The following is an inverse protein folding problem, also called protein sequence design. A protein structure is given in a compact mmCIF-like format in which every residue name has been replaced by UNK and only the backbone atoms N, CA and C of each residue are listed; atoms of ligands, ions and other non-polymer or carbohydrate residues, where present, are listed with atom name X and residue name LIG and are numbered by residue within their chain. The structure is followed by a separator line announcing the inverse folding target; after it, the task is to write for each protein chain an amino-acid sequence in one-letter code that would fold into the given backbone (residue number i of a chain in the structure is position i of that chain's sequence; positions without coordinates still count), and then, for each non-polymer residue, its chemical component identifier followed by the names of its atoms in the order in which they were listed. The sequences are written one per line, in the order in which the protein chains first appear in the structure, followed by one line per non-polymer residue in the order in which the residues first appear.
data_IF_640893507148
#
_entry.id   IF_640893507148
#
_cell.length_a   1.000
_cell.length_b   1.000
_cell.length_c   1.000
_cell.angle_alpha   90.00
_cell.angle_beta   90.00
_cell.angle_gamma   90.00
#
_symmetry.space_group_name_H-M   'P 1'
#
loop_
_entity.id
_entity.type
_entity.pdbx_description
1 polymer ?
#
# COMPACT_ATOMS: atom_id res chain seq x y z
N UNK A 1 -15.37 -26.56 -11.93
CA UNK A 1 -14.82 -25.71 -10.49
C UNK A 1 -14.02 -25.70 -11.24
N UNK A 2 -13.23 -24.81 -11.22
CA UNK A 2 -11.99 -23.73 -11.72
C UNK A 2 -11.32 -23.13 -10.40
N UNK A 3 -10.10 -23.39 -10.26
CA UNK A 3 -8.85 -22.46 -9.35
C UNK A 3 -9.18 -21.09 -9.76
N UNK A 4 -9.13 -20.27 -10.91
CA UNK A 4 -9.62 -19.12 -11.15
C UNK A 4 -10.37 -18.72 -11.78
N UNK A 5 -11.32 -17.48 -11.51
CA UNK A 5 -12.04 -17.00 -12.55
C UNK A 5 -11.80 -16.33 -13.69
N UNK A 6 -11.08 -17.40 -14.64
CA UNK A 6 -10.83 -16.59 -15.91
C UNK A 6 -11.41 -15.70 -16.92
N UNK A 7 -13.09 -15.78 -16.84
CA UNK A 7 -13.68 -15.50 -17.40
C UNK A 7 -13.91 -14.26 -16.75
N UNK A 8 -13.44 -13.33 -15.39
CA UNK A 8 -13.65 -12.49 -14.91
C UNK A 8 -12.00 -11.85 -15.00
N UNK A 9 -10.91 -12.59 -14.98
CA UNK A 9 -9.80 -12.00 -15.57
C UNK A 9 -9.27 -12.04 -16.61
N UNK A 10 -9.63 -12.46 -17.93
CA UNK A 10 -9.55 -12.56 -19.07
C UNK A 10 -10.16 -11.10 -19.57
N UNK A 11 -11.25 -11.41 -18.58
CA UNK A 11 -11.81 -9.59 -19.03
C UNK A 11 -11.40 -8.24 -18.28
N UNK A 12 -10.84 -8.55 -17.77
CA UNK A 12 -9.94 -7.50 -16.65
C UNK A 12 -8.75 -6.93 -17.54
N UNK A 13 -8.08 -7.97 -17.65
CA UNK A 13 -6.70 -7.98 -17.92
C UNK A 13 -6.35 -7.92 -19.95
N UNK A 14 -7.54 -7.67 -20.31
CA UNK A 14 -7.73 -7.96 -21.84
C UNK A 14 -6.91 -9.56 -22.66
N UNK A 15 -7.26 -10.89 -21.73
CA UNK A 15 -6.18 -11.42 -22.53
C UNK A 15 -7.17 -13.31 -22.37
N UNK A 16 -6.53 -14.06 -22.81
CA UNK A 16 -7.34 -14.85 -23.11
C UNK A 16 -6.39 -16.44 -22.50
N UNK A 17 -7.00 -16.90 -21.64
CA UNK A 17 -5.79 -17.82 -20.65
C UNK A 17 -6.61 -19.08 -20.40
N UNK A 18 -7.95 -19.44 -20.41
CA UNK A 18 -8.87 -20.12 -20.46
C UNK A 18 -9.33 -21.32 -21.36
N UNK A 19 -8.48 -21.22 -22.41
CA UNK A 19 -8.72 -22.09 -23.89
C UNK A 19 -9.08 -23.48 -23.55
N UNK A 20 -8.75 -24.27 -22.75
CA UNK A 20 -9.42 -25.71 -22.36
C UNK A 20 -10.29 -25.48 -21.62
N UNK A 21 -10.59 -24.87 -20.99
CA UNK A 21 -11.81 -24.74 -20.33
C UNK A 21 -13.03 -24.63 -21.18
N UNK A 22 -12.62 -23.16 -22.05
CA UNK A 22 -13.74 -22.59 -22.90
C UNK A 22 -13.88 -23.66 -23.90
N UNK A 23 -13.27 -24.66 -24.51
CA UNK A 23 -13.57 -25.57 -25.52
C UNK A 23 -14.56 -26.65 -24.70
N UNK A 24 -14.13 -26.94 -23.73
CA UNK A 24 -14.82 -28.41 -22.71
C UNK A 24 -16.25 -27.49 -22.34
N UNK A 25 -16.70 -26.12 -22.42
CA UNK A 25 -17.73 -25.82 -22.21
C UNK A 25 -18.57 -25.48 -23.31
N UNK A 26 -18.26 -25.19 -23.94
CA UNK A 26 -18.56 -24.92 -25.48
C UNK A 26 -19.14 -26.13 -26.44
N UNK A 27 -18.06 -26.82 -26.59
CA UNK A 27 -17.88 -28.02 -27.65
C UNK A 27 -18.50 -29.20 -27.19
N UNK A 28 -18.05 -29.59 -25.35
CA UNK A 28 -18.38 -30.99 -25.37
C UNK A 28 -19.64 -30.90 -24.06
N UNK A 29 -19.46 -29.86 -22.65
CA UNK A 29 -21.03 -29.32 -22.29
C UNK A 29 -21.59 -29.04 -22.84
N UNK A 30 -21.74 -27.90 -24.30
CA UNK A 30 -22.54 -27.49 -24.72
C UNK A 30 -24.03 -27.26 -24.66
N UNK A 31 -23.61 -26.18 -23.41
CA UNK A 31 -25.24 -25.76 -22.78
C UNK A 31 -25.88 -26.58 -21.33
N UNK A 32 -25.12 -27.76 -21.51
CA UNK A 32 -25.59 -28.61 -19.58
C UNK A 32 -24.32 -28.26 -18.54
N UNK A 33 -23.25 -26.52 -18.65
CA UNK A 33 -22.89 -26.39 -17.70
C UNK A 33 -23.78 -25.08 -17.19
N UNK A 34 -24.84 -25.68 -15.73
CA UNK A 34 -25.69 -24.53 -15.34
C UNK A 34 -24.70 -23.74 -14.55
N UNK A 35 -23.38 -24.17 -13.91
CA UNK A 35 -23.19 -23.62 -12.94
C UNK A 35 -21.14 -23.35 -13.31
N UNK A 36 -20.68 -22.61 -13.16
CA UNK A 36 -18.78 -22.55 -12.91
C UNK A 36 -18.73 -21.37 -11.51
N UNK A 37 -18.38 -22.20 -10.94
CA UNK A 37 -17.03 -22.15 -9.80
C UNK A 37 -16.00 -21.43 -10.05
N UNK A 38 -15.38 -20.46 -9.41
CA UNK A 38 -14.05 -20.10 -9.23
C UNK A 38 -13.56 -19.67 -7.60
N UNK A 39 -12.64 -19.72 -7.36
CA UNK A 39 -11.79 -18.91 -6.39
C UNK A 39 -10.57 -17.84 -6.51
N UNK A 40 -9.68 -17.75 -6.02
CA UNK A 40 -8.42 -17.18 -6.44
C UNK A 40 -8.50 -15.71 -6.14
N UNK A 41 -9.55 -15.10 -6.65
CA UNK A 41 -10.23 -13.46 -6.41
C UNK A 41 -11.22 -13.83 -5.21
N UNK A 42 -10.25 -12.83 -4.15
CA UNK A 42 -10.48 -12.96 -3.17
C UNK A 42 -12.10 -12.29 -2.56
N UNK A 43 -12.83 -12.13 -3.27
CA UNK A 43 -14.00 -11.53 -2.82
C UNK A 43 -14.94 -12.92 -3.53
N UNK A 44 -16.42 -12.29 -3.22
CA UNK A 44 -17.47 -12.84 -3.58
C UNK A 44 -18.26 -12.33 -4.44
N UNK A 45 -19.09 -12.82 -5.55
CA UNK A 45 -19.45 -12.32 -6.59
C UNK A 45 -20.42 -13.29 -7.68
N UNK A 46 -21.38 -13.05 -7.63
CA UNK A 46 -22.54 -13.89 -8.75
C UNK A 46 -22.76 -13.48 -9.79
N UNK A 47 -22.79 -13.64 -10.98
CA UNK A 47 -23.09 -13.40 -12.08
C UNK A 47 -24.51 -14.14 -12.85
N UNK A 48 -25.71 -13.78 -13.19
CA UNK A 48 -27.17 -14.31 -13.74
C UNK A 48 -26.81 -14.14 -15.13
N UNK A 49 -26.90 -15.81 -16.18
CA UNK A 49 -27.39 -14.76 -17.36
C UNK A 49 -28.93 -13.81 -17.76
N UNK A 50 -28.29 -12.87 -18.46
CA UNK A 50 -29.84 -12.39 -19.00
C UNK A 50 -30.70 -13.43 -19.66
N UNK A 51 -32.17 -12.83 -19.47
CA UNK A 51 -32.90 -14.06 -20.91
C UNK A 51 -32.96 -12.71 -22.09
N UNK A 52 -32.35 -13.32 -22.60
CA UNK A 52 -32.54 -12.85 -24.51
C UNK A 52 -33.76 -13.13 -25.16
N UNK A 53 -34.09 -12.59 -26.02
CA UNK A 53 -35.14 -13.12 -27.01
C UNK A 53 -34.33 -13.15 -28.33
N UNK A 54 -33.44 -13.41 -28.32
CA UNK A 54 -32.38 -13.61 -29.18
C UNK A 54 -32.41 -15.54 -29.32
N UNK A 55 -32.14 -16.29 -30.48
CA UNK A 55 -32.00 -17.80 -30.27
C UNK A 55 -30.34 -18.14 -29.83
N UNK A 56 -29.90 -17.50 -28.74
CA UNK A 56 -28.10 -17.49 -28.96
C UNK A 56 -28.30 -18.40 -27.79
N UNK A 57 -27.82 -19.66 -27.91
CA UNK A 57 -27.57 -20.98 -26.90
C UNK A 57 -26.53 -19.69 -25.49
N UNK A 58 -26.98 -20.36 -24.57
CA UNK A 58 -26.85 -19.93 -23.06
C UNK A 58 -25.64 -21.30 -22.75
N UNK A 59 -24.25 -20.92 -22.87
CA UNK A 59 -23.43 -22.12 -22.44
C UNK A 59 -22.98 -22.06 -20.82
N UNK A 60 -23.37 -21.22 -19.99
CA UNK A 60 -23.38 -21.26 -19.07
C UNK A 60 -24.46 -20.34 -18.29
N UNK A 61 -25.13 -20.80 -17.12
CA UNK A 61 -26.67 -19.95 -16.52
C UNK A 61 -25.96 -19.31 -15.68
N UNK A 62 -25.05 -19.48 -14.48
CA UNK A 62 -24.28 -18.48 -12.76
C UNK A 62 -22.59 -18.89 -13.31
N UNK A 63 -22.34 -17.74 -12.83
CA UNK A 63 -20.83 -17.27 -12.88
C UNK A 63 -20.71 -17.66 -11.51
N UNK A 64 -20.04 -17.94 -10.74
CA UNK A 64 -19.60 -17.80 -9.10
C UNK A 64 -18.44 -17.65 -8.62
N UNK A 65 -17.85 -15.94 -8.35
CA UNK A 65 -16.41 -16.17 -7.76
C UNK A 65 -16.78 -16.32 -6.14
N UNK A 66 -15.92 -17.27 -5.76
CA UNK A 66 -16.01 -17.75 -4.28
C UNK A 66 -14.00 -17.85 -3.63
N UNK A 67 -13.68 -16.28 -3.62
CA UNK A 67 -12.48 -16.65 -2.94
C UNK A 67 -11.84 -16.13 -1.32
N UNK A 68 -13.10 -15.42 -0.73
CA UNK A 68 -13.15 -15.27 0.38
C UNK A 68 -11.79 -15.86 1.52
N UNK A 69 -11.94 -17.17 0.84
CA UNK A 69 -10.95 -17.69 2.21
C UNK A 69 -9.51 -17.49 1.64
N UNK A 70 -9.58 -16.26 1.04
CA UNK A 70 -7.77 -15.56 0.93
C UNK A 70 -6.98 -15.47 2.08
N UNK A 71 -5.42 -14.66 1.85
CA UNK A 71 -5.24 -13.88 2.71
C UNK A 71 -5.40 -12.47 3.05
N UNK A 72 -6.17 -11.96 1.87
CA UNK A 72 -6.51 -10.31 2.40
C UNK A 72 -7.58 -10.57 1.36
N UNK A 73 -8.81 -9.26 1.60
CA UNK A 73 -10.05 -8.95 0.87
C UNK A 73 -9.48 -8.57 -1.00
N UNK A 74 -10.26 -9.13 -2.17
CA UNK A 74 -9.94 -8.07 -3.60
C UNK A 74 -11.12 -7.05 -3.63
N UNK A 75 -11.36 -6.24 -4.35
CA UNK A 75 -11.95 -5.37 -4.70
C UNK A 75 -13.32 -5.88 -5.48
N UNK A 76 -14.21 -5.26 -5.61
CA UNK A 76 -15.41 -5.97 -5.83
C UNK A 76 -15.54 -4.95 -7.25
N UNK A 77 -15.60 -3.38 -7.18
CA UNK A 77 -15.89 -2.47 -7.64
C UNK A 77 -15.17 -2.12 -8.79
N UNK A 78 -13.62 -2.91 -9.07
CA UNK A 78 -13.32 -2.88 -10.43
C UNK A 78 -14.16 -3.90 -11.59
N UNK A 79 -14.74 -4.78 -11.46
CA UNK A 79 -15.53 -5.79 -11.85
C UNK A 79 -16.69 -5.48 -12.28
N UNK A 80 -17.04 -4.26 -11.84
CA UNK A 80 -18.72 -3.62 -11.87
C UNK A 80 -19.58 -3.99 -13.33
N UNK A 81 -18.26 -3.42 -14.38
CA UNK A 81 -18.69 -3.60 -15.47
C UNK A 81 -18.91 -4.59 -16.79
N UNK A 82 -17.65 -6.19 -16.12
CA UNK A 82 -18.42 -7.33 -16.34
C UNK A 82 -19.90 -7.68 -17.12
N UNK A 83 -20.06 -8.01 -18.10
CA UNK A 83 -21.18 -8.17 -18.59
C UNK A 83 -21.37 -9.25 -19.55
N UNK A 84 -20.29 -9.48 -20.15
CA UNK A 84 -20.39 -10.38 -21.15
C UNK A 84 -19.69 -11.74 -21.13
N UNK A 85 -19.92 -13.33 -21.63
CA UNK A 85 -19.60 -13.98 -21.64
C UNK A 85 -19.76 -15.09 -23.20
N UNK A 86 -18.80 -15.08 -23.99
CA UNK A 86 -19.48 -16.21 -25.16
C UNK A 86 -20.51 -15.52 -26.09
N UNK A 87 -20.46 -14.33 -26.07
CA UNK A 87 -21.60 -13.85 -26.34
C UNK A 87 -23.07 -13.69 -25.56
N UNK A 88 -23.20 -14.07 -24.59
CA UNK A 88 -24.19 -14.25 -23.63
C UNK A 88 -24.07 -13.11 -22.37
N UNK A 89 -25.07 -12.19 -22.38
CA UNK A 89 -25.20 -11.40 -21.26
C UNK A 89 -25.10 -11.87 -20.03
N UNK A 90 -24.71 -10.80 -19.09
CA UNK A 90 -24.94 -11.52 -17.61
C UNK A 90 -24.94 -10.03 -16.68
N UNK A 91 -25.55 -10.37 -15.94
CA UNK A 91 -25.67 -9.42 -14.93
C UNK A 91 -25.32 -10.00 -13.43
N UNK A 92 -24.70 -8.97 -12.49
CA UNK A 92 -24.45 -8.85 -11.66
C UNK A 92 -24.87 -8.97 -10.24
N UNK A 93 -25.38 -9.70 -9.77
CA UNK A 93 -26.70 -10.25 -8.69
C UNK A 93 -26.06 -9.82 -7.31
N UNK A 94 -25.15 -10.78 -6.99
CA UNK A 94 -24.24 -10.54 -5.46
C UNK A 94 -23.19 -10.17 -5.61
N UNK A 95 -22.51 -9.19 -5.48
CA UNK A 95 -20.91 -8.50 -5.11
C UNK A 95 -21.34 -8.80 -3.71
N UNK A 96 -20.29 -9.31 -2.80
CA UNK A 96 -19.46 -9.15 -1.68
C UNK A 96 -17.98 -9.28 -1.19
N UNK A 97 -17.41 -7.57 -0.87
CA UNK A 97 -18.73 -6.36 -0.24
C UNK A 97 -19.11 -5.37 -1.43
N UNK A 98 -20.22 -4.91 -1.19
CA UNK A 98 -21.06 -4.26 -2.35
C UNK A 98 -19.81 -3.40 -3.15
N UNK A 99 -20.38 -2.99 -4.12
CA UNK A 99 -19.40 -1.87 -4.94
C UNK A 99 -19.07 -0.55 -4.35
N UNK A 100 -20.28 -0.38 -3.66
CA UNK A 100 -19.76 1.36 -3.27
C UNK A 100 -18.83 0.72 -1.83
N UNK A 101 -19.09 -0.16 -0.71
CA UNK A 101 -18.57 -0.74 0.13
C UNK A 101 -16.92 -1.20 -0.25
N UNK A 102 -16.43 -1.48 -1.37
CA UNK A 102 -15.16 -1.65 -2.00
C UNK A 102 -14.48 -0.84 -2.32
N UNK A 103 -15.29 0.00 -2.77
CA UNK A 103 -14.87 1.41 -3.14
C UNK A 103 -14.17 2.40 -1.84
N UNK A 104 -15.26 2.17 -0.85
CA UNK A 104 -14.68 3.19 0.50
C UNK A 104 -13.87 2.25 1.16
N UNK A 105 -13.77 1.32 1.24
CA UNK A 105 -12.29 0.84 1.48
C UNK A 105 -11.12 1.18 1.03
N UNK A 106 -11.47 0.81 0.02
CA UNK A 106 -10.10 1.54 -0.81
C UNK A 106 -9.40 2.63 -0.08
N UNK A 107 -9.79 3.77 0.34
CA UNK A 107 -9.84 4.98 0.48
C UNK A 107 -8.96 5.10 2.21
N UNK A 108 -9.14 3.28 2.51
CA UNK A 108 -7.90 2.97 3.27
C UNK A 108 -6.42 3.26 2.69
N UNK A 109 -6.34 3.25 1.27
CA UNK A 109 -5.07 3.40 0.79
C UNK A 109 -4.26 4.82 1.11
N UNK A 110 -5.18 6.04 1.60
CA UNK A 110 -4.57 7.02 2.05
C UNK A 110 -4.48 6.82 3.55
N UNK A 111 -5.61 6.93 3.97
CA UNK A 111 -5.56 6.79 5.70
C UNK A 111 -4.42 5.64 6.30
N UNK A 112 -4.37 4.54 5.97
CA UNK A 112 -3.91 3.04 6.66
C UNK A 112 -2.61 2.94 5.71
N UNK A 113 -2.03 3.09 4.85
CA UNK A 113 -1.29 2.55 4.26
C UNK A 113 -0.01 2.58 4.75
N UNK A 114 0.30 3.89 5.80
CA UNK A 114 1.85 4.23 6.07
C UNK A 114 1.70 3.14 7.46
N UNK A 115 0.58 3.33 8.15
CA UNK A 115 0.59 2.37 9.39
C UNK A 115 0.49 0.58 8.87
N UNK A 116 0.09 0.32 7.84
CA UNK A 116 0.34 -0.70 7.36
C UNK A 116 1.49 -1.41 7.19
N UNK A 117 1.62 -0.42 6.07
CA UNK A 117 3.09 -0.55 5.60
C UNK A 117 4.28 0.31 6.09
N UNK A 118 4.84 0.30 6.51
CA UNK A 118 5.99 1.20 7.47
C UNK A 118 7.06 1.36 7.46
N UNK A 119 7.15 -0.34 7.01
CA UNK A 119 8.85 -1.20 6.40
C UNK A 119 8.83 -0.06 4.79
N UNK A 120 8.13 0.22 4.40
CA UNK A 120 7.76 0.92 2.82
C UNK A 120 8.38 2.37 3.45
N UNK A 121 8.38 2.78 4.65
CA UNK A 121 8.98 4.18 4.82
C UNK A 121 10.76 4.14 4.38
N UNK A 122 11.14 3.52 5.02
CA UNK A 122 12.91 2.62 4.92
C UNK A 122 12.98 3.39 3.65
N UNK A 123 12.73 2.27 2.33
CA UNK A 123 12.80 2.36 1.27
C UNK A 123 12.72 3.83 0.26
N UNK A 124 11.25 4.45 0.67
CA UNK A 124 10.68 5.68 0.52
C UNK A 124 11.38 6.83 0.96
N UNK A 125 11.56 6.81 2.03
CA UNK A 125 12.85 7.93 2.14
C UNK A 125 13.84 7.96 1.95
N UNK A 126 14.61 7.19 1.39
CA UNK A 126 16.21 7.11 0.43
C UNK A 126 15.75 7.37 -0.78
N UNK A 127 14.62 6.70 -1.18
CA UNK A 127 14.20 7.48 -2.64
C UNK A 127 13.97 9.06 -2.35
N UNK A 128 13.24 9.70 -1.61
CA UNK A 128 13.42 11.45 -1.24
C UNK A 128 14.45 11.75 -1.67
N UNK A 129 15.24 11.40 -0.66
CA UNK A 129 16.45 11.67 -0.86
C UNK A 129 17.66 11.86 -1.87
N UNK A 130 17.44 10.14 -2.33
CA UNK A 130 17.85 10.42 -3.78
C UNK A 130 17.31 11.66 -5.08
N UNK A 131 15.94 11.98 -4.73
CA UNK A 131 15.36 13.02 -5.46
C UNK A 131 15.83 14.22 -5.29
N UNK A 132 15.87 14.75 -3.93
CA UNK A 132 16.55 15.80 -3.61
C UNK A 132 17.97 16.08 -3.45
N UNK A 133 18.61 15.09 -3.61
CA UNK A 133 20.00 15.08 -3.43
C UNK A 133 21.31 15.77 -3.83
N UNK A 134 20.81 16.66 -5.21
CA UNK A 134 21.70 17.26 -6.05
C UNK A 134 20.96 19.28 -5.50
N UNK A 135 20.20 19.00 -4.61
CA UNK A 135 19.63 19.94 -4.44
C UNK A 135 20.15 20.56 -3.03
N UNK A 136 20.95 19.66 -2.34
CA UNK A 136 21.92 20.22 -0.56
C UNK A 136 22.79 20.94 -1.00
N UNK A 137 23.16 21.76 0.15
CA UNK A 137 22.67 22.80 0.99
C UNK A 137 21.91 23.92 -0.45
N UNK A 138 20.78 24.47 -0.24
CA UNK A 138 20.09 25.79 -0.31
C UNK A 138 20.80 26.99 0.18
N UNK A 139 21.82 27.37 -0.28
CA UNK A 139 22.48 28.87 -0.40
C UNK A 139 21.51 30.69 -0.38
N UNK A 140 21.31 30.25 -1.26
CA UNK A 140 20.03 31.33 -1.31
C UNK A 140 18.56 31.30 -1.16
N UNK A 141 18.26 31.41 -0.05
CA UNK A 141 16.72 31.40 0.79
C UNK A 141 16.19 32.74 1.36
N UNK A 142 17.00 33.94 0.91
CA UNK A 142 16.41 35.28 1.64
C UNK A 142 15.88 35.74 1.15
N UNK A 143 15.40 35.30 -0.57
CA UNK A 143 14.16 36.40 -1.10
C UNK A 143 12.78 35.71 -0.59
N UNK A 144 12.78 34.82 0.35
CA UNK A 144 11.27 34.29 0.31
C UNK A 144 11.02 34.79 1.67
N UNK A 145 11.92 35.43 2.43
CA UNK A 145 11.52 36.19 3.41
C UNK A 145 11.42 37.76 2.89
N UNK A 146 11.50 38.60 1.92
CA UNK A 146 12.01 39.42 2.03
C UNK A 146 10.22 40.17 1.08
N UNK A 147 9.15 39.44 1.38
CA UNK A 147 7.72 39.88 1.60
C UNK A 147 7.51 40.37 2.64
N UNK A 148 6.22 41.29 2.77
CA UNK A 148 5.59 41.37 4.05
C UNK A 148 4.27 40.68 3.93
N UNK A 149 3.82 39.91 3.21
CA UNK A 149 2.02 39.46 3.42
C UNK A 149 2.68 37.99 2.90
N UNK A 150 1.88 37.06 3.39
CA UNK A 150 2.21 35.60 3.40
C UNK A 150 1.59 35.18 1.72
N UNK A 151 0.91 36.00 1.39
CA UNK A 151 0.57 35.38 -0.30
C UNK A 151 1.83 35.91 -0.86
N UNK A 152 2.97 36.50 -0.79
CA UNK A 152 3.89 37.39 -1.19
C UNK A 152 5.30 35.72 -0.74
N UNK A 153 5.59 35.36 0.77
CA UNK A 153 6.01 34.60 0.94
C UNK A 153 5.59 33.09 0.18
N UNK A 154 4.47 32.82 -0.10
CA UNK A 154 4.04 31.82 -0.70
C UNK A 154 4.20 31.78 -2.27
N UNK A 155 3.75 32.79 -2.68
CA UNK A 155 4.35 33.09 -4.36
C UNK A 155 6.01 32.26 -4.44
N UNK A 156 6.84 33.22 -3.93
CA UNK A 156 8.25 33.44 -3.88
C UNK A 156 8.80 32.07 -3.56
N UNK A 157 8.22 30.98 -2.79
CA UNK A 157 8.18 29.91 -2.10
C UNK A 157 7.95 28.81 -3.65
N UNK A 158 7.13 28.81 -4.06
CA UNK A 158 6.33 27.52 -5.24
C UNK A 158 7.20 28.64 -6.28
N UNK A 159 7.77 29.52 -6.52
CA UNK A 159 8.40 29.71 -7.38
C UNK A 159 9.77 29.39 -7.37
N UNK A 160 9.93 29.26 -6.31
CA UNK A 160 11.61 28.24 -5.75
C UNK A 160 11.50 27.10 -5.60
N UNK A 161 10.24 26.28 -5.67
CA UNK A 161 9.75 24.74 -5.57
C UNK A 161 10.47 24.55 -7.76
N UNK A 162 9.57 25.41 -7.79
CA UNK A 162 9.30 25.09 -9.51
C UNK A 162 11.07 25.33 -10.12
N UNK A 163 11.43 26.41 -10.03
CA UNK A 163 13.16 26.49 -10.08
C UNK A 163 14.05 25.19 -9.71
N UNK A 164 13.80 24.78 -8.85
CA UNK A 164 14.91 23.87 -8.29
C UNK A 164 14.20 22.61 -9.15
N UNK A 165 12.69 22.16 -9.36
CA UNK A 165 11.96 21.17 -9.86
C UNK A 165 12.95 21.45 -11.48
N UNK A 166 13.38 22.76 -12.12
CA UNK A 166 13.44 22.84 -13.18
C UNK A 166 14.96 22.56 -13.25
N UNK A 167 15.94 23.00 -11.99
CA UNK A 167 16.88 23.11 -12.51
C UNK A 167 17.09 21.63 -12.15
N UNK A 168 16.81 20.73 -11.31
CA UNK A 168 16.56 19.07 -11.50
C UNK A 168 17.11 18.32 -12.77
N UNK A 169 16.23 18.70 -13.52
CA UNK A 169 16.08 18.50 -15.45
C UNK A 169 17.06 19.42 -16.22
N UNK A 170 17.61 20.16 -15.77
CA UNK A 170 18.90 21.02 -16.74
C UNK A 170 20.07 20.69 -16.17
N UNK A 171 20.66 20.37 -14.99
CA UNK A 171 21.49 20.32 -14.22
C UNK A 171 21.56 19.46 -13.48
N UNK A 172 20.91 18.98 -12.61
CA UNK A 172 22.01 17.87 -11.97
C UNK A 172 22.16 16.40 -12.55
N UNK A 173 22.76 15.55 -11.96
CA UNK A 173 23.75 14.32 -12.04
C UNK A 173 22.41 13.32 -11.39
N UNK A 174 23.06 12.98 -10.17
CA UNK A 174 22.29 12.58 -9.26
C UNK A 174 20.77 12.67 -8.89
N UNK A 175 20.34 13.46 -8.62
CA UNK A 175 18.62 13.19 -8.77
C UNK A 175 18.23 13.37 -9.96
N UNK A 176 18.60 13.75 -10.75
CA UNK A 176 17.77 13.27 -12.47
C UNK A 176 18.14 11.94 -12.40
N UNK A 177 19.15 11.07 -12.37
CA UNK A 177 19.27 9.76 -12.57
C UNK A 177 17.83 8.80 -11.37
N UNK A 178 18.08 9.40 -10.43
CA UNK A 178 16.99 8.86 -9.72
C UNK A 178 15.69 8.73 -10.04
N UNK A 179 15.60 10.51 -10.74
CA UNK A 179 14.11 10.76 -11.12
C UNK A 179 14.06 9.70 -12.35
N UNK A 180 14.61 9.50 -13.05
CA UNK A 180 14.80 8.84 -14.55
C UNK A 180 14.50 7.03 -14.23
N UNK A 181 15.05 6.77 -13.30
CA UNK A 181 15.02 5.37 -12.95
C UNK A 181 13.54 5.11 -12.13
N UNK A 182 13.32 5.91 -11.67
CA UNK A 182 11.53 5.62 -10.30
C UNK A 182 10.76 5.61 -11.23
N UNK A 183 11.29 6.90 -12.76
CA UNK A 183 10.27 6.88 -14.13
C UNK A 183 10.31 5.39 -14.61
N UNK A 184 11.00 5.04 -14.29
CA UNK A 184 11.58 4.09 -15.86
C UNK A 184 10.56 2.49 -14.68
N UNK A 185 10.55 2.66 -13.32
CA UNK A 185 10.18 1.42 -12.52
C UNK A 185 8.61 1.70 -12.62
N UNK A 186 8.08 3.33 -11.97
CA UNK A 186 6.77 3.44 -12.46
C UNK A 186 5.75 2.65 -13.26
N UNK A 187 6.91 3.26 -14.67
CA UNK A 187 5.71 2.63 -15.94
C UNK A 187 5.72 1.22 -15.74
N UNK A 188 6.62 0.67 -15.50
CA UNK A 188 6.89 -0.47 -15.49
C UNK A 188 6.02 -1.55 -14.99
N UNK A 189 5.95 -1.01 -13.77
CA UNK A 189 4.49 -1.62 -13.09
C UNK A 189 3.18 -0.95 -13.29
N UNK A 190 3.32 -0.52 -14.02
CA UNK A 190 1.81 -0.23 -14.49
C UNK A 190 1.36 -1.55 -15.36
N UNK A 191 0.24 -2.11 -15.42
CA UNK A 191 0.15 -3.26 -15.84
C UNK A 191 0.06 -3.16 -17.97
N UNK A 192 -0.20 -4.25 -17.72
CA UNK A 192 -0.14 -4.66 -19.24
C UNK A 192 -1.28 -4.06 -19.89
N UNK A 193 -2.79 -4.38 -19.30
CA UNK A 193 -3.84 -3.68 -19.42
C UNK A 193 -3.36 -2.53 -20.60
N UNK A 194 -3.20 -1.93 -19.54
CA UNK A 194 -3.05 -0.13 -20.02
C UNK A 194 -2.15 0.07 -21.16
N UNK A 195 -3.38 1.27 -22.27
CA UNK A 195 -1.94 1.61 -23.83
C UNK A 195 -0.71 2.22 -23.20
N UNK A 196 0.49 1.68 -23.84
CA UNK A 196 1.72 2.54 -23.70
C UNK A 196 1.75 4.18 -23.21
N UNK A 197 1.01 4.62 -23.68
CA UNK A 197 1.08 6.07 -23.76
C UNK A 197 0.10 6.79 -22.39
N UNK A 198 -0.60 5.82 -21.54
CA UNK A 198 -1.44 5.99 -20.64
C UNK A 198 -0.44 5.61 -19.56
N UNK A 199 0.65 4.71 -19.71
CA UNK A 199 1.40 3.99 -18.88
C UNK A 199 2.14 5.37 -18.45
N UNK A 200 2.81 5.72 -19.64
CA UNK A 200 3.96 6.73 -19.39
C UNK A 200 3.49 7.71 -18.65
N UNK A 201 1.97 8.49 -19.17
CA UNK A 201 1.29 9.26 -18.53
C UNK A 201 1.12 9.46 -17.20
N UNK A 202 0.41 7.96 -16.46
CA UNK A 202 0.48 7.58 -15.34
C UNK A 202 1.57 7.90 -14.33
N UNK A 203 3.01 7.24 -14.92
CA UNK A 203 4.10 6.88 -14.81
C UNK A 203 4.60 8.74 -14.03
N UNK A 204 4.71 9.06 -15.12
CA UNK A 204 5.35 10.72 -15.39
C UNK A 204 4.70 11.76 -13.86
N UNK A 205 2.95 11.25 -14.15
CA UNK A 205 2.33 12.26 -13.05
C UNK A 205 2.74 11.78 -11.48
N UNK A 206 2.74 10.30 -11.54
CA UNK A 206 3.44 9.57 -10.26
C UNK A 206 4.53 10.32 -9.36
N UNK A 207 5.52 10.15 -10.72
CA UNK A 207 7.15 10.02 -10.15
C UNK A 207 7.35 11.63 -9.93
N UNK A 208 6.14 13.00 -11.13
CA UNK A 208 6.13 14.37 -10.71
C UNK A 208 5.89 14.80 -9.46
N UNK A 209 4.81 13.93 -8.63
CA UNK A 209 4.17 14.05 -7.57
C UNK A 209 4.69 13.41 -5.96
N UNK A 210 5.66 12.74 -6.41
CA UNK A 210 7.31 12.18 -5.66
C UNK A 210 8.54 12.82 -5.41
N UNK A 211 8.84 13.95 -6.59
CA UNK A 211 9.74 14.90 -7.13
C UNK A 211 9.08 16.27 -6.38
N UNK A 212 7.84 16.39 -6.67
CA UNK A 212 7.59 17.62 -6.48
C UNK A 212 7.31 17.62 -4.51
N UNK A 213 7.13 16.91 -3.97
CA UNK A 213 6.84 16.52 -2.69
C UNK A 213 8.17 16.39 -1.95
N UNK A 214 9.42 15.38 -2.34
CA UNK A 214 10.84 15.84 -2.15
C UNK A 214 11.38 17.22 -1.99
N UNK A 215 11.15 17.77 -3.06
CA UNK A 215 11.84 19.28 -3.48
C UNK A 215 10.73 20.18 -2.30
N UNK A 216 9.65 20.51 -2.29
CA UNK A 216 8.65 20.97 -1.54
C UNK A 216 9.28 20.25 0.66
N UNK A 217 9.59 19.22 0.65
CA UNK A 217 10.32 19.13 1.95
C UNK A 217 11.72 19.34 2.22
N UNK A 218 12.52 19.22 1.33
CA UNK A 218 14.09 19.67 1.08
C UNK A 218 14.13 21.07 1.13
N UNK A 219 12.97 22.37 0.77
CA UNK A 219 12.94 23.74 0.95
C UNK A 219 12.40 23.86 2.46
N UNK A 220 11.58 22.98 3.09
CA UNK A 220 11.32 23.40 4.02
C UNK A 220 12.17 22.77 5.28
N UNK A 221 12.70 21.45 4.92
CA UNK A 221 13.94 21.97 5.93
C UNK A 221 14.78 22.57 5.86
N UNK A 222 15.61 23.24 4.64
CA UNK A 222 16.25 23.90 4.64
C UNK A 222 16.45 25.42 5.09
N UNK A 223 14.60 25.97 5.14
CA UNK A 223 13.91 27.12 5.42
C UNK A 223 13.68 26.71 6.65
N UNK A 224 14.00 26.04 7.56
CA UNK A 224 13.74 25.37 8.84
C UNK A 224 15.32 25.81 9.75
N UNK A 225 16.10 25.08 8.67
CA UNK A 225 17.67 25.41 9.14
C UNK A 225 18.44 27.06 9.25
N UNK A 226 17.77 27.49 8.35
CA UNK A 226 18.06 28.76 7.75
C UNK A 226 17.26 30.02 8.88
N UNK A 227 15.77 29.56 9.26
CA UNK A 227 15.19 30.00 10.37
C UNK A 227 16.13 29.99 11.46
N UNK A 228 16.95 29.00 11.64
CA UNK A 228 17.71 28.67 12.79
C UNK A 228 18.60 29.24 13.08
N UNK A 229 19.11 29.73 12.20
CA UNK A 229 20.43 30.38 11.88
C UNK A 229 20.27 31.57 12.24
N UNK A 230 18.75 32.25 11.60
CA UNK A 230 18.74 33.71 11.90
C UNK A 230 18.55 34.13 13.17
N UNK A 231 17.80 33.19 13.45
CA UNK A 231 17.19 33.75 15.15
C UNK A 231 18.65 33.15 16.61
N UNK A 232 19.81 32.73 15.77
CA UNK A 232 20.84 32.46 16.52
C UNK A 232 20.90 31.08 17.23
N UNK A 233 19.62 30.36 16.77
CA UNK A 233 19.51 28.82 17.34
C UNK A 233 20.87 28.11 17.29
N UNK A 234 21.35 28.40 15.77
CA UNK A 234 22.17 27.19 15.11
C UNK A 234 23.10 28.04 14.64
N UNK A 235 24.37 27.67 14.24
CA UNK A 235 25.24 27.44 13.90
C UNK A 235 26.06 29.31 14.64
N UNK A 236 26.04 29.11 16.43
CA UNK A 236 26.61 30.37 16.93
C UNK A 236 28.12 30.39 17.44
N UNK A 237 28.72 28.99 17.70
CA UNK A 237 30.00 29.10 17.92
C UNK A 237 30.89 27.86 17.16
N UNK A 238 30.15 27.20 16.32
CA UNK A 238 30.98 25.81 15.43
C UNK A 238 30.29 24.64 15.64
N UNK A 239 31.33 23.81 15.46
CA UNK A 239 31.15 22.19 15.36
C UNK A 239 30.53 21.70 16.72
N UNK A 240 30.67 22.46 17.95
CA UNK A 240 31.11 22.04 19.13
C UNK A 240 30.06 22.79 20.35
N UNK A 241 29.18 23.24 20.18
CA UNK A 241 28.42 24.26 20.65
C UNK A 241 27.63 23.30 22.02
N UNK A 242 27.41 21.90 21.61
CA UNK A 242 26.50 21.33 22.90
C UNK A 242 28.00 20.95 23.90
N UNK A 243 29.12 20.88 23.76
CA UNK A 243 29.90 20.50 24.33
C UNK A 243 30.32 21.61 24.89
N UNK A 244 30.70 22.87 24.84
CA UNK A 244 30.55 24.16 25.12
C UNK A 244 29.85 24.59 25.89
N UNK A 245 28.38 23.94 25.89
CA UNK A 245 27.80 24.07 26.79
C UNK A 245 27.36 23.28 27.97
N UNK A 246 28.12 22.09 27.66
CA UNK A 246 28.00 21.05 28.56
C UNK A 246 28.75 21.39 29.68
N UNK A 247 30.55 22.12 28.77
CA UNK A 247 31.62 22.72 29.95
C UNK A 247 30.78 23.65 31.02
N UNK A 248 30.15 24.40 30.36
CA UNK A 248 29.49 25.77 31.45
C UNK A 248 28.97 25.37 32.25
N UNK A 249 27.91 24.16 31.91
CA UNK A 249 27.14 23.62 33.10
C UNK A 249 27.40 22.79 34.26
N UNK A 250 28.82 22.41 33.60
CA UNK A 250 29.52 21.03 33.96
C UNK A 250 30.13 21.97 35.29
N UNK A 251 31.18 23.09 35.07
CA UNK A 251 31.40 24.06 35.89
C UNK A 251 30.75 24.80 36.68
N UNK A 252 29.63 25.21 36.41
CA UNK A 252 28.33 25.80 37.28
C UNK A 252 28.16 24.85 38.47
N UNK A 253 27.26 23.63 38.05
CA UNK A 253 26.91 22.51 39.01
C UNK A 253 27.94 21.67 39.48
N UNK A 254 29.27 20.80 38.97
CA UNK A 254 29.71 20.30 39.89
C UNK A 254 31.60 20.72 39.63
N UNK A 255 32.04 21.61 40.26
CA UNK A 255 32.99 21.93 40.63
C UNK A 255 33.93 21.02 40.95
N UNK A 256 35.35 21.21 40.49
CA UNK A 256 35.85 20.62 40.90
C UNK A 256 36.96 20.60 41.45
N UNK A 257 36.64 20.36 42.72
CA UNK A 257 37.98 21.25 44.26
C UNK A 257 39.52 20.08 44.22
N UNK A 258 39.16 18.97 43.29
CA UNK A 258 40.10 17.76 43.75
C UNK A 258 41.46 17.91 42.26
N UNK A 259 40.51 18.85 41.11
CA UNK A 259 41.17 18.47 40.09
C UNK A 259 41.11 17.42 39.29
N UNK A 260 40.35 16.57 39.93
CA UNK A 260 39.94 15.09 39.21
C UNK A 260 40.37 15.20 37.67
N UNK A 261 39.63 15.71 37.09
CA UNK A 261 39.04 15.70 35.61
C UNK A 261 40.20 16.40 34.85
N UNK A 262 41.02 17.41 35.58
CA UNK A 262 42.43 17.88 35.26
C UNK A 262 43.90 16.37 34.93
N UNK A 263 43.43 15.87 36.20
CA UNK A 263 44.21 14.79 36.28
C UNK A 263 43.61 13.32 35.18
N UNK A 264 42.42 13.16 35.05
CA UNK A 264 41.67 12.51 33.95
C UNK A 264 42.13 12.63 32.71
N UNK A 265 42.18 13.92 32.67
CA UNK A 265 42.63 14.26 31.34
C UNK A 265 44.10 14.39 30.99
N UNK A 266 44.75 14.79 31.73
CA UNK A 266 46.41 14.07 31.69
C UNK A 266 46.78 13.11 31.65
N UNK A 267 45.78 12.03 32.29
CA UNK A 267 46.49 10.37 32.26
C UNK A 267 45.65 9.74 30.85
N UNK A 268 44.91 10.53 30.59
CA UNK A 268 44.15 9.98 29.13
C UNK A 268 44.89 10.80 28.00
N UNK A 269 45.92 11.20 28.23
CA UNK A 269 46.52 11.99 27.30
C UNK A 269 45.59 13.14 26.46
N UNK A 270 44.69 13.80 26.77
CA UNK A 270 43.24 14.63 26.34
C UNK A 270 42.30 13.60 25.93
N UNK A 271 41.93 12.02 25.68
CA UNK A 271 41.53 11.43 25.19
C UNK A 271 40.09 11.33 25.57
N UNK A 272 40.37 11.52 26.94
CA UNK A 272 38.74 11.39 27.78
C UNK A 272 38.42 13.03 27.18
N UNK A 273 38.23 14.23 27.52
CA UNK A 273 37.83 15.37 26.99
C UNK A 273 37.61 15.19 25.34
N UNK A 274 38.26 14.75 24.28
CA UNK A 274 38.20 14.59 23.17
C UNK A 274 37.19 14.07 22.76
N UNK A 275 36.93 12.59 23.25
CA UNK A 275 36.25 11.49 23.34
C UNK A 275 34.59 12.26 23.63
N UNK A 276 34.30 13.23 24.38
CA UNK A 276 32.99 13.36 25.16
C UNK A 276 32.47 14.25 24.20
N UNK A 277 33.98 15.57 23.41
CA UNK A 277 33.12 16.60 22.51
C UNK A 277 33.07 16.07 21.11
N UNK A 278 33.99 15.07 20.93
CA UNK A 278 33.07 14.40 19.06
C UNK A 278 31.77 13.38 19.30
N UNK A 279 31.65 13.22 20.65
CA UNK A 279 30.23 12.46 21.06
C UNK A 279 29.11 13.39 21.24
N UNK A 280 29.50 14.36 21.56
CA UNK A 280 28.85 15.14 21.47
C UNK A 280 28.14 16.02 20.08
N UNK A 281 29.67 16.07 19.29
CA UNK A 281 29.15 16.87 18.12
C UNK A 281 28.58 15.83 17.58
N UNK A 282 28.75 14.52 17.43
CA UNK A 282 27.64 13.60 16.65
C UNK A 282 26.33 13.00 17.06
N UNK A 283 26.10 13.40 18.29
CA UNK A 283 24.81 13.92 18.40
C UNK A 283 23.80 15.10 18.38
N UNK A 284 24.59 16.23 17.94
CA UNK A 284 24.10 17.67 17.66
C UNK A 284 24.24 17.66 16.05
N UNK A 285 23.35 16.98 15.46
CA UNK A 285 22.99 16.45 14.15
C UNK A 285 22.35 17.92 13.32
N UNK A 286 22.05 19.10 13.63
CA UNK A 286 21.53 20.08 13.13
C UNK A 286 22.34 21.08 13.75
N UNK A 287 23.27 20.86 14.67
CA UNK A 287 24.41 22.05 14.65
C UNK A 287 25.15 21.47 13.64
N UNK A 288 25.26 20.57 13.59
CA UNK A 288 26.68 19.74 12.14
C UNK A 288 25.98 20.29 11.04
N UNK A 289 24.83 20.51 10.70
CA UNK A 289 24.45 20.79 9.04
C UNK A 289 24.38 22.17 9.08
N UNK A 290 23.60 22.45 10.27
CA UNK A 290 24.14 24.34 10.42
C UNK A 290 25.44 25.05 9.83
N UNK A 291 26.44 24.76 10.62
CA UNK A 291 27.58 24.88 10.78
C UNK A 291 28.35 25.06 9.32
N UNK A 292 28.43 23.24 8.73
CA UNK A 292 28.83 22.58 7.60
C UNK A 292 27.59 23.69 6.32
N UNK A 293 26.70 23.91 6.07
CA UNK A 293 26.09 24.53 5.66
C UNK A 293 26.49 26.52 5.15
N UNK A 294 26.46 26.90 6.47
CA UNK A 294 27.29 28.23 6.19
C UNK A 294 28.93 27.90 5.85
N UNK A 295 29.55 26.80 5.79
CA UNK A 295 30.55 26.47 5.48
C UNK A 295 30.46 26.20 3.61
N UNK A 296 30.07 25.69 3.29
CA UNK A 296 29.73 25.13 1.87
C UNK A 296 29.09 26.28 1.24
N UNK A 297 28.19 27.37 1.87
CA UNK A 297 27.54 28.63 1.16
C UNK A 297 28.28 29.86 1.16
N UNK A 298 29.50 29.71 2.13
CA UNK A 298 30.60 31.02 1.91
C UNK A 298 31.61 30.19 1.41
N UNK A 299 32.13 29.06 1.13
CA UNK A 299 33.43 28.50 0.72
C UNK A 299 32.93 28.00 -0.58
N UNK A 300 31.98 27.32 -1.41
CA UNK A 300 31.80 26.40 -2.03
C UNK A 300 31.92 24.78 -1.32
N UNK A 301 31.86 24.19 -1.91
CA UNK A 301 31.41 22.40 -1.58
C UNK A 301 32.46 21.95 -1.64
N UNK A 302 33.59 22.80 -2.32
CA UNK A 302 35.22 21.65 -2.44
C UNK A 302 36.05 22.29 -1.64
N UNK A 303 35.27 23.21 -0.28
CA UNK A 303 35.92 23.75 0.70
C UNK A 303 36.26 22.51 1.63
N UNK A 304 35.06 21.54 1.89
CA UNK A 304 35.53 20.27 2.69
C UNK A 304 35.93 19.36 2.49
N UNK A 305 36.47 18.39 2.92
CA UNK A 305 37.23 17.14 2.66
C UNK A 305 36.15 16.40 2.72
N UNK A 306 36.71 15.28 1.85
CA UNK A 306 35.60 14.01 1.72
C UNK A 306 34.99 13.72 2.78
N UNK A 307 35.49 13.30 3.84
CA UNK A 307 34.87 12.69 4.97
C UNK A 307 33.99 14.03 5.37
N UNK A 308 33.91 15.14 5.25
CA UNK A 308 33.31 15.94 5.97
C UNK A 308 32.12 16.19 5.19
N UNK A 309 32.00 16.16 3.94
CA UNK A 309 31.24 15.92 3.19
C UNK A 309 30.14 14.84 3.48
N UNK A 310 30.55 13.36 3.42
CA UNK A 310 29.93 12.37 3.49
C UNK A 310 29.28 12.64 4.78
N UNK A 311 29.67 12.98 5.97
CA UNK A 311 29.47 13.65 7.35
C UNK A 311 28.06 14.43 7.02
N UNK A 312 28.32 15.47 6.67
CA UNK A 312 27.14 16.60 6.08
C UNK A 312 26.38 15.97 5.20
N UNK A 313 25.90 15.05 4.43
CA UNK A 313 25.08 14.29 4.00
C UNK A 313 24.51 13.02 4.77
N UNK A 314 25.24 12.64 5.44
CA UNK A 314 24.51 11.73 6.42
C UNK A 314 23.82 12.55 7.41
N UNK A 315 24.33 13.77 7.72
CA UNK A 315 23.43 14.45 8.91
C UNK A 315 22.17 14.85 7.99
N UNK A 316 22.08 15.64 7.01
CA UNK A 316 20.90 15.97 6.20
C UNK A 316 19.77 14.73 5.76
N UNK A 317 20.49 13.90 5.58
CA UNK A 317 19.96 12.31 5.42
C UNK A 317 19.05 12.00 6.64
N UNK A 318 19.69 11.84 7.82
CA UNK A 318 19.12 11.45 8.83
C UNK A 318 17.92 12.16 9.10
N UNK A 319 18.05 13.66 9.19
CA UNK A 319 16.57 14.55 9.59
C UNK A 319 15.46 14.59 8.46
N UNK A 320 15.88 14.59 6.83
CA UNK A 320 15.30 14.38 5.80
C UNK A 320 14.91 13.28 5.48
N UNK A 321 15.11 12.11 6.30
CA UNK A 321 14.23 10.60 5.81
C UNK A 321 13.10 11.11 7.19
N UNK A 322 13.27 10.91 8.49
CA UNK A 322 12.46 11.50 9.19
C UNK A 322 11.62 12.12 8.67
N UNK A 323 11.46 13.06 8.55
CA UNK A 323 10.99 13.97 7.72
C UNK A 323 9.93 14.00 6.86
N UNK A 324 10.33 13.22 5.67
CA UNK A 324 10.14 13.47 4.41
C UNK A 324 8.85 11.60 4.58
N UNK A 325 9.35 10.32 5.43
CA UNK A 325 8.39 9.39 5.48
C UNK A 325 7.60 9.49 5.40
N UNK A 326 6.69 10.14 5.99
CA UNK A 326 5.28 10.03 5.90
C UNK A 326 4.20 10.79 4.57
N UNK A 327 5.23 11.60 4.27
CA UNK A 327 4.39 12.27 2.87
C UNK A 327 4.54 10.95 1.87
N UNK A 328 6.27 10.42 1.76
CA UNK A 328 6.21 9.52 0.91
C UNK A 328 4.76 8.31 0.69
N UNK A 329 4.87 7.51 1.98
CA UNK A 329 3.53 6.83 1.94
C UNK A 329 2.27 7.62 1.71
N UNK A 330 1.88 8.46 2.38
CA UNK A 330 0.92 9.63 1.57
C UNK A 330 0.49 9.75 0.32
N UNK A 331 1.83 10.06 -0.29
CA UNK A 331 1.56 9.91 -2.11
C UNK A 331 1.39 8.80 -2.65
N UNK A 332 2.01 7.56 -2.43
CA UNK A 332 1.92 6.54 -2.72
C UNK A 332 0.74 5.60 -2.63
N UNK A 333 0.00 5.91 -1.32
CA UNK A 333 -1.17 5.30 -0.76
C UNK A 333 -2.46 6.08 -1.41
N UNK A 334 -1.96 7.31 -1.79
CA UNK A 334 -3.01 8.22 -2.93
C UNK A 334 -2.76 7.60 -4.23
N UNK A 335 -1.73 7.52 -4.81
CA UNK A 335 -1.51 6.65 -6.19
C UNK A 335 -2.88 5.76 -6.55
N UNK A 336 -2.20 4.81 -5.41
CA UNK A 336 -3.13 3.50 -5.34
C UNK A 336 -4.87 3.76 -5.31
N UNK A 337 -5.05 4.51 -4.63
CA UNK A 337 -6.82 5.00 -4.55
C UNK A 337 -7.28 5.73 -5.24
N UNK A 338 -6.28 6.09 -6.21
CA UNK A 338 -6.55 7.27 -7.15
C UNK A 338 -6.74 5.99 -8.91
N UNK A 339 -5.48 5.37 -8.53
CA UNK A 339 -6.13 4.01 -9.31
C UNK A 339 -6.86 3.22 -9.67
N UNK A 340 -7.13 2.47 -8.39
CA UNK A 340 -8.30 1.79 -7.94
C UNK A 340 -9.92 2.55 -8.84
N UNK A 341 -9.73 3.25 -8.07
CA UNK A 341 -11.06 3.87 -7.75
C UNK A 341 -11.74 4.70 -9.41
N UNK A 342 -10.59 5.48 -10.02
CA UNK A 342 -10.56 5.98 -11.27
C UNK A 342 -10.18 5.36 -12.53
N UNK A 343 -8.96 4.67 -12.22
CA UNK A 343 -8.09 3.95 -13.41
C UNK A 343 -9.05 2.17 -13.60
N UNK A 344 -9.30 2.10 -12.30
CA UNK A 344 -9.50 0.28 -12.31
C UNK A 344 -8.08 -0.57 -12.48
N UNK A 345 -7.03 0.21 -12.03
CA UNK A 345 -5.44 -0.83 -12.00
C UNK A 345 -5.26 -1.26 -10.93
N UNK A 346 -4.47 -1.93 -10.89
CA UNK A 346 -3.60 -2.55 -9.19
C UNK A 346 -4.86 -2.63 -7.82
N UNK A 347 -5.89 -3.82 -8.40
CA UNK A 347 -6.77 -4.28 -7.84
C UNK A 347 -5.87 -5.44 -6.68
N UNK A 348 -5.18 -5.93 -6.95
CA UNK A 348 -3.85 -6.70 -5.93
C UNK A 348 -3.23 -5.87 -5.08
N UNK A 349 -2.29 -5.20 -5.56
CA UNK A 349 -1.42 -4.08 -4.82
C UNK A 349 -2.04 -3.25 -3.92
N UNK A 350 -3.69 -2.66 -4.73
CA UNK A 350 -4.19 -1.93 -3.94
C UNK A 350 -5.22 -2.04 -2.60
N UNK A 351 -5.46 -3.54 -2.78
CA UNK A 351 -6.19 -4.07 -1.62
C UNK A 351 -4.85 -5.32 -0.52
N UNK A 352 -4.15 -5.82 -1.23
CA UNK A 352 -2.82 -6.28 -0.58
C UNK A 352 -2.18 -5.48 0.47
N UNK A 353 -2.03 -4.28 -0.08
CA UNK A 353 -1.50 -3.36 1.04
C UNK A 353 -2.36 -2.82 2.08
N UNK A 354 -3.70 -3.35 2.41
CA UNK A 354 -4.21 -3.23 3.41
C UNK A 354 -4.20 -4.15 4.22
N UNK A 355 -4.28 -5.16 3.66
CA UNK A 355 -4.27 -6.43 4.80
C UNK A 355 -5.55 -6.65 5.31
N UNK A 356 -6.44 -6.29 4.55
CA UNK A 356 -7.77 -6.52 5.25
C UNK A 356 -8.48 -8.14 5.04
N UNK A 357 -8.25 -8.32 6.18
CA UNK A 357 -8.16 -10.36 6.57
C UNK A 357 -10.11 -10.32 6.86
N UNK A 358 -10.63 -9.08 6.76
CA UNK A 358 -12.51 -9.43 7.06
C UNK A 358 -13.32 -9.85 5.50
N UNK A 359 -14.41 -9.44 5.48
CA UNK A 359 -15.18 -9.98 4.51
C UNK A 359 -15.22 -11.56 3.87
N UNK A 360 -15.07 -12.28 4.62
CA UNK A 360 -14.86 -14.18 4.70
C UNK A 360 -16.12 -14.54 3.83
N UNK A 361 -15.98 -15.60 3.61
CA UNK A 361 -17.27 -16.13 3.03
C UNK A 361 -17.10 -17.49 2.34
N UNK A 362 -18.06 -18.61 2.83
CA UNK A 362 -17.94 -20.42 2.09
C UNK A 362 -19.44 -20.17 1.64
N UNK A 363 -19.39 -20.80 0.37
CA UNK A 363 -20.68 -21.33 -0.41
C UNK A 363 -21.03 -22.81 -0.16
N UNK A 364 -22.04 -22.64 0.35
CA UNK A 364 -22.63 -24.33 0.41
C UNK A 364 -23.77 -25.07 -0.64
N UNK A 365 -23.61 -26.37 -1.18
CA UNK A 365 -24.40 -26.90 -2.35
C UNK A 365 -25.14 -27.65 -1.96
N UNK A 366 -26.53 -27.91 -1.71
CA UNK A 366 -26.99 -28.88 -1.05
C UNK A 366 -28.08 -29.06 -2.74
N UNK A 367 -28.41 -30.60 -3.27
CA UNK A 367 -28.81 -31.11 -3.90
C UNK A 367 -30.41 -31.66 -3.31
N UNK A 368 -31.61 -30.81 -3.22
CA UNK A 368 -32.85 -31.49 -2.76
C UNK A 368 -33.66 -32.90 -3.27
N UNK A 369 -34.19 -33.45 -2.94
CA UNK A 369 -35.51 -34.18 -2.88
C UNK A 369 -35.75 -34.73 -4.35
N UNK A 370 -35.53 -33.48 -5.01
CA UNK A 370 -36.37 -32.89 -6.66
C UNK A 370 -35.55 -33.24 -7.09
N UNK A 371 -34.20 -33.26 -7.09
CA UNK A 371 -32.69 -32.83 -7.44
C UNK A 371 -32.40 -31.85 -8.20
N UNK A 372 -33.16 -30.83 -7.72
CA UNK A 372 -32.81 -29.16 -7.61
C UNK A 372 -31.42 -28.52 -6.90
N UNK A 373 -30.48 -28.06 -7.36
CA UNK A 373 -29.36 -27.28 -6.47
C UNK A 373 -29.65 -26.08 -6.36
N UNK A 374 -30.06 -26.17 -4.59
CA UNK A 374 -29.27 -25.01 -3.87
C UNK A 374 -28.30 -24.74 -3.72
N UNK A 375 -28.12 -23.18 -3.57
CA UNK A 375 -26.86 -22.60 -3.46
C UNK A 375 -27.13 -21.63 -2.30
N UNK A 376 -26.25 -21.90 -1.41
CA UNK A 376 -26.42 -20.69 -0.12
C UNK A 376 -24.90 -20.03 -0.27
N UNK A 377 -24.85 -18.59 0.07
CA UNK A 377 -23.27 -18.25 0.23
C UNK A 377 -23.27 -17.56 1.65
N UNK A 378 -22.39 -18.32 2.64
CA UNK A 378 -22.84 -17.72 4.58
C UNK A 378 -21.72 -17.02 4.12
N UNK A 379 -21.73 -15.45 4.93
CA UNK A 379 -20.38 -14.76 4.90
C UNK A 379 -20.30 -13.95 6.17
N UNK A 380 -19.30 -13.54 6.35
CA UNK A 380 -19.15 -13.04 8.33
C UNK A 380 -18.32 -11.40 8.15
N UNK A 381 -18.69 -10.37 8.41
CA UNK A 381 -18.16 -9.16 8.08
C UNK A 381 -16.76 -8.77 8.24
N UNK A 382 -16.69 -9.50 9.89
CA UNK A 382 -15.60 -8.98 10.38
C UNK A 382 -15.13 -10.56 11.49
N UNK A 383 -13.74 -10.42 10.95
CA UNK A 383 -13.58 -11.57 11.40
C UNK A 383 -12.88 -11.95 12.63
N UNK A 384 -13.08 -12.73 13.84
CA UNK A 384 -12.42 -12.67 15.64
C UNK A 384 -10.88 -12.22 14.88
N UNK A 385 -10.40 -11.50 15.56
CA UNK A 385 -8.17 -11.49 15.75
C UNK A 385 -8.08 -12.83 17.22
N UNK A 386 -8.84 -12.90 17.99
CA UNK A 386 -8.30 -13.31 19.58
C UNK A 386 -9.26 -14.94 19.67
N UNK A 387 -8.47 -15.91 19.38
CA UNK A 387 -9.90 -17.16 20.31
C UNK A 387 -9.66 -17.58 21.19
N UNK A 388 -10.19 -18.34 21.66
CA UNK A 388 -10.22 -18.75 23.18
C UNK A 388 -10.70 -20.08 22.87
N UNK A 389 -10.25 -21.12 23.79
CA UNK A 389 -11.18 -22.88 23.83
C UNK A 389 -12.37 -22.34 24.55
N UNK A 390 -13.34 -22.98 23.51
CA UNK A 390 -14.99 -23.33 23.74
C UNK A 390 -15.08 -23.93 24.98
N UNK A 391 -15.43 -23.68 26.41
CA UNK A 391 -15.39 -24.69 27.64
C UNK A 391 -16.58 -25.26 27.53
N UNK A 392 -17.62 -25.16 26.24
CA UNK A 392 -18.96 -25.86 25.74
C UNK A 392 -18.37 -27.32 25.24
N UNK A 393 -17.23 -27.12 24.15
CA UNK A 393 -16.75 -27.88 23.52
C UNK A 393 -15.50 -28.45 24.32
N UNK A 394 -15.13 -28.03 25.48
CA UNK A 394 -13.97 -28.90 26.06
C UNK A 394 -14.90 -29.71 27.25
N UNK A 395 -15.97 -29.27 28.26
CA UNK A 395 -16.76 -29.83 28.72
C UNK A 395 -17.69 -31.10 28.23
N UNK A 396 -18.05 -31.35 26.64
CA UNK A 396 -18.47 -31.92 26.05
C UNK A 396 -18.26 -33.44 25.97
N UNK A 397 -18.52 -34.59 26.58
CA UNK A 397 -18.20 -35.64 26.69
C UNK A 397 -17.71 -36.35 25.02
N UNK A 398 -16.29 -36.34 25.05
CA UNK A 398 -16.51 -36.57 23.27
C UNK A 398 -16.29 -38.82 23.18
N UNK A 399 -16.61 -39.00 22.28
CA UNK A 399 -15.97 -40.29 21.27
C UNK A 399 -15.18 -40.23 21.34
N UNK A 400 -13.89 -40.94 21.41
CA UNK A 400 -12.96 -40.77 20.20
C UNK A 400 -12.77 -40.78 19.01
N UNK A 401 -14.14 -41.30 18.62
CA UNK A 401 -14.39 -41.74 17.18
C UNK A 401 -15.13 -41.00 16.36
N UNK A 402 -16.16 -39.90 17.18
CA UNK A 402 -16.40 -39.39 16.74
C UNK A 402 -16.40 -38.12 15.78
N UNK A 403 -16.58 -37.81 14.70
CA UNK A 403 -16.29 -36.59 13.93
C UNK A 403 -17.12 -35.28 14.92
N UNK A 404 -16.42 -34.35 14.57
CA UNK A 404 -16.73 -33.21 15.79
C UNK A 404 -18.09 -32.65 15.15
N UNK A 405 -18.11 -32.85 13.95
CA UNK A 405 -19.79 -32.21 12.88
C UNK A 405 -20.98 -32.76 13.91
N UNK A 406 -20.40 -34.00 14.73
CA UNK A 406 -21.79 -34.26 15.25
C UNK A 406 -21.94 -34.10 16.15
N UNK A 407 -21.10 -33.21 16.92
CA UNK A 407 -21.06 -33.04 18.38
C UNK A 407 -21.74 -31.82 18.82
N UNK A 408 -22.36 -32.05 19.96
CA UNK A 408 -23.34 -30.38 20.23
C UNK A 408 -22.74 -29.49 20.52
N UNK A 409 -21.69 -29.04 20.59
CA UNK A 409 -20.55 -27.86 20.18
C UNK A 409 -19.40 -28.74 19.44
N UNK A 410 -19.68 -28.37 18.12
CA UNK A 410 -18.51 -28.93 16.92
C UNK A 410 -17.55 -27.93 16.85
N UNK A 411 -17.49 -26.65 17.20
CA UNK A 411 -16.37 -25.49 17.27
C UNK A 411 -15.50 -25.89 18.41
N UNK A 412 -14.18 -26.19 18.23
CA UNK A 412 -12.74 -26.20 19.54
C UNK A 412 -12.79 -24.77 20.05
N UNK A 413 -12.91 -23.80 18.86
CA UNK A 413 -12.27 -22.09 19.13
C UNK A 413 -14.07 -21.14 18.97
N UNK A 414 -13.71 -20.48 19.72
CA UNK A 414 -14.49 -19.75 19.75
C UNK A 414 -13.89 -17.71 20.07
N UNK A 415 -14.37 -17.01 19.05
CA UNK A 415 -14.16 -15.32 19.58
C UNK A 415 -14.01 -15.40 20.97
N UNK A 416 -12.93 -14.67 21.47
CA UNK A 416 -12.65 -14.01 22.93
C UNK A 416 -13.99 -13.11 23.09
N UNK A 417 -14.32 -12.50 21.83
CA UNK A 417 -15.43 -11.32 22.17
C UNK A 417 -16.55 -12.30 21.39
N UNK A 418 -17.99 -12.17 22.23
CA UNK A 418 -19.35 -12.76 21.91
C UNK A 418 -19.60 -12.12 20.27
N UNK A 419 -19.70 -10.76 20.34
CA UNK A 419 -20.14 -9.82 19.42
C UNK A 419 -19.26 -10.00 17.97
N UNK A 420 -18.50 -11.06 17.96
CA UNK A 420 -17.29 -10.83 16.75
C UNK A 420 -17.35 -12.51 16.42
N UNK A 421 -18.57 -13.40 17.11
CA UNK A 421 -18.25 -15.00 17.07
C UNK A 421 -18.68 -15.00 15.96
N UNK A 422 -18.13 -15.66 14.71
CA UNK A 422 -18.74 -16.53 13.34
C UNK A 422 -20.06 -16.99 13.37
N UNK A 423 -20.15 -17.94 14.74
CA UNK A 423 -21.06 -18.43 14.70
C UNK A 423 -23.03 -17.60 14.93
N UNK A 424 -22.41 -16.45 15.91
CA UNK A 424 -23.04 -15.57 16.15
C UNK A 424 -23.79 -14.20 14.76
N UNK A 425 -22.59 -14.02 13.91
CA UNK A 425 -22.23 -13.01 13.15
C UNK A 425 -22.83 -13.43 11.63
N UNK A 426 -22.61 -14.97 11.63
CA UNK A 426 -22.92 -15.33 9.68
C UNK A 426 -24.31 -14.82 9.31
N UNK A 427 -24.01 -14.34 7.91
CA UNK A 427 -25.15 -14.34 7.46
C UNK A 427 -25.50 -15.02 6.30
N UNK A 428 -26.54 -15.21 5.48
CA UNK A 428 -26.56 -15.41 3.79
C UNK A 428 -26.56 -14.40 3.65
N UNK A 429 -25.74 -13.90 2.07
CA UNK A 429 -25.29 -13.23 1.42
C UNK A 429 -25.98 -13.31 -0.02
N UNK A 430 -26.27 -14.59 -0.38
CA UNK A 430 -26.77 -15.17 -1.56
C UNK A 430 -27.42 -16.26 -1.01
N UNK A 431 -28.45 -16.68 -2.46
CA UNK A 431 -29.43 -18.19 -1.99
C UNK A 431 -30.01 -17.73 -3.29
N UNK A 432 -29.75 -18.96 -3.90
CA UNK A 432 -30.56 -19.48 -5.54
C UNK A 432 -30.76 -20.74 -5.32
N UNK A 433 -31.61 -21.43 -6.47
CA UNK A 433 -31.67 -22.52 -7.04
C UNK A 433 -31.64 -22.68 -9.02
N UNK A 434 -31.12 -23.84 -8.57
CA UNK A 434 -30.73 -23.98 -10.66
C UNK A 434 -32.07 -25.54 -10.67
N UNK A 435 -32.96 -25.06 -11.42
CA UNK A 435 -33.37 -26.04 -11.47
C UNK A 435 -33.49 -27.59 -11.67
N UNK A 436 -33.74 -28.68 -12.07
CA UNK A 436 -33.19 -29.96 -12.80
C UNK A 436 -33.81 -29.85 -13.66
N UNK A 437 -32.83 -30.02 -14.77
CA UNK A 437 -33.33 -30.09 -16.34
C UNK A 437 -34.65 -31.21 -16.46
N UNK A 438 -35.84 -30.91 -17.32
CA UNK A 438 -36.71 -31.75 -17.67
C UNK A 438 -36.13 -32.39 -18.57
N UNK A 439 -36.60 -34.37 -18.13
CA UNK A 439 -36.03 -35.51 -19.43
C UNK A 439 -36.33 -34.73 -20.82
N UNK A 440 -37.31 -33.98 -21.35
CA UNK A 440 -37.29 -33.82 -23.13
C UNK A 440 -36.28 -32.79 -23.53
N UNK A 441 -35.61 -32.05 -22.81
CA UNK A 441 -34.97 -31.03 -23.32
C UNK A 441 -33.25 -31.07 -22.93
N UNK A 442 -33.27 -33.08 -22.88
CA UNK A 442 -31.69 -34.18 -22.82
C UNK A 442 -31.33 -33.92 -24.53
N UNK A 443 -32.73 -34.76 -24.55
CA UNK A 443 -33.13 -35.43 -25.81
C UNK A 443 -32.74 -34.14 -27.32
N UNK A 444 -32.91 -32.85 -27.18
CA UNK A 444 -32.93 -32.17 -28.40
C UNK A 444 -31.27 -31.94 -27.73
N UNK A 445 -30.72 -31.51 -27.18
CA UNK A 445 -29.16 -31.09 -26.38
C UNK A 445 -28.31 -32.09 -26.83
N UNK A 446 -28.86 -33.81 -27.17
CA UNK A 446 -27.75 -35.17 -27.53
C UNK A 446 -27.77 -35.31 -29.22
N UNK A 447 -28.00 -34.03 -29.95
CA UNK A 447 -27.92 -33.79 -30.88
C UNK A 447 -26.32 -34.69 -31.69
N UNK A 448 -26.81 -35.77 -32.56
CA UNK A 448 -26.17 -36.78 -33.12
C UNK A 448 -24.83 -36.49 -33.05
N UNK A 449 -24.16 -37.34 -31.70
CA UNK A 449 -22.54 -38.09 -32.37
C UNK A 449 -22.73 -39.19 -32.59
N UNK A 450 -23.16 -39.04 -34.33
CA UNK A 450 -22.81 -40.58 -35.08
C UNK A 450 -21.36 -40.53 -35.04
N UNK A 451 -21.10 -41.85 -35.18
CA UNK A 451 -19.46 -42.48 -34.65
C UNK A 451 -18.91 -42.51 -35.81
#
# INVERSE_FOLDING_TARGET
MTHEPNWLLDWYFDQVTGKNVSYLIRDHLNGRCRLRIAGDVHHYMRHKFVESKSDKQVYVQHLLVNGCGGAFLHPTHVFKNFNNLYGTTYECKNPYPTFEDSSRIALGNILKFRKKNWQFDFIGGIIYFMLAFSMFPQCRLDHIFKDDTFSGHMGTFFDTVWGTFMYIFGRSYVSLTGTVLLLIIAISFVPSTVPWKKKVVIGILHVSAHLAAAVILMLLLELGIETCIRHKLLATSGYHTLYEWYKSVESEHFPDPTDLKKRIEHWTFGLYPACIKYLMSAFDVPEVMAVTRNTICKNGMDSLSRGGAVIYYASVFLYFWVFSTPVVSLVFGSYLYICINWLHIHFDEAFSSLRIANYKSFTRFHINNKGDLEVFTLAVDKVPKEWKLDPKWDGESKHPQDPSYLQKFPSKWRASSPNQDPVDTVRIIDQFVIEKTAKHDSELANGSVNQ
#
